data_IF_027544660425
#
_entry.id   IF_027544660425
#
_cell.length_a   1.000
_cell.length_b   1.000
_cell.length_c   1.000
_cell.angle_alpha   90.00
_cell.angle_beta   90.00
_cell.angle_gamma   90.00
#
_symmetry.space_group_name_H-M   'P 1'
#
loop_
_entity.id
_entity.type
_entity.pdbx_description
1 polymer ?
#
# COMPACT_ATOMS: atom_id res chain seq x y z
N UNK A 1 -12.33 10.86 15.81
CA UNK A 1 -12.26 9.36 15.40
C UNK A 1 -11.53 8.69 14.07
N UNK A 2 -10.60 8.25 13.94
CA UNK A 2 -9.87 7.91 12.68
C UNK A 2 -10.39 6.01 12.18
N UNK A 3 -11.17 5.83 11.53
CA UNK A 3 -11.50 4.60 10.81
C UNK A 3 -10.15 4.40 9.71
N UNK A 4 -9.35 2.87 10.14
CA UNK A 4 -8.24 2.72 8.88
C UNK A 4 -9.37 1.02 8.36
N UNK A 5 -9.51 0.96 7.14
CA UNK A 5 -9.62 -0.50 6.47
C UNK A 5 -8.41 -1.46 6.61
N UNK A 6 -8.42 -2.37 7.17
CA UNK A 6 -7.30 -2.91 7.45
C UNK A 6 -7.43 -4.50 6.17
N UNK A 7 -5.96 -4.42 5.56
CA UNK A 7 -5.71 -5.10 4.57
C UNK A 7 -6.10 -4.52 3.21
N UNK A 8 -6.10 -3.83 2.54
CA UNK A 8 -6.89 -3.27 1.46
C UNK A 8 -5.41 -3.95 0.41
N UNK A 9 -5.24 -4.38 0.29
CA UNK A 9 -4.32 -5.01 -0.96
C UNK A 9 -3.69 -4.80 -2.24
N UNK A 10 -5.30 -4.04 -2.49
CA UNK A 10 -5.75 -4.04 -4.11
C UNK A 10 -6.56 -2.96 -4.38
N UNK A 11 -6.58 -2.39 -5.49
CA UNK A 11 -7.13 -0.69 -5.92
C UNK A 11 -8.58 -1.62 -6.16
N UNK A 12 -9.02 -2.72 -6.61
CA UNK A 12 -10.52 -3.42 -6.17
C UNK A 12 -11.41 -2.88 -4.97
N UNK A 13 -10.22 -3.51 -4.00
CA UNK A 13 -10.69 -3.21 -2.40
C UNK A 13 -10.20 -2.14 -2.07
N UNK A 14 -9.70 -0.79 -2.66
CA UNK A 14 -9.43 0.61 -2.39
C UNK A 14 -10.86 1.10 -2.90
N UNK A 15 -11.23 0.90 -4.08
CA UNK A 15 -12.15 1.67 -4.58
C UNK A 15 -13.74 1.26 -3.91
N UNK A 16 -13.66 0.31 -2.73
CA UNK A 16 -15.03 -0.15 -2.40
C UNK A 16 -14.87 0.76 -0.61
N UNK A 17 -13.37 1.52 -0.44
CA UNK A 17 -13.39 1.63 1.33
C UNK A 17 -13.45 3.70 0.95
N UNK A 18 -14.38 3.71 1.49
CA UNK A 18 -15.08 5.76 1.33
C UNK A 18 -14.08 6.21 2.04
N UNK A 19 -13.80 7.48 0.83
CA UNK A 19 -12.18 8.41 1.02
C UNK A 19 -11.99 8.70 2.25
N UNK A 20 -13.27 8.93 2.92
CA UNK A 20 -12.91 9.53 4.44
C UNK A 20 -12.52 8.85 5.35
N UNK A 21 -12.16 7.07 5.10
CA UNK A 21 -11.42 6.34 5.77
C UNK A 21 -10.30 6.22 5.62
N UNK A 22 -9.26 5.64 6.05
CA UNK A 22 -7.84 5.26 5.88
C UNK A 22 -7.70 3.89 5.66
N UNK A 23 -6.62 4.09 5.11
CA UNK A 23 -6.02 2.08 4.91
C UNK A 23 -5.10 1.61 5.74
N UNK A 24 -4.93 0.43 5.81
CA UNK A 24 -3.63 -0.58 6.01
C UNK A 24 -3.17 -1.27 4.81
N UNK A 25 -2.35 -1.38 4.53
CA UNK A 25 -1.63 -2.45 3.68
C UNK A 25 -0.28 -3.13 4.03
N UNK A 26 -0.73 -4.28 3.58
CA UNK A 26 1.23 -4.98 3.42
C UNK A 26 2.14 -4.61 1.81
N UNK A 27 3.07 -4.36 2.89
CA UNK A 27 4.27 -3.98 1.55
C UNK A 27 5.32 -5.31 1.39
N UNK A 28 5.55 -5.98 0.46
CA UNK A 28 6.73 -6.98 0.40
C UNK A 28 8.00 -6.65 -1.13
N UNK A 29 8.87 -6.83 -1.25
CA UNK A 29 9.16 -6.80 -2.37
C UNK A 29 9.35 -7.53 -3.50
N UNK A 30 9.15 -7.89 -4.35
CA UNK A 30 8.94 -9.43 -5.63
C UNK A 30 10.14 -9.18 -6.42
N UNK A 31 10.84 -9.53 -6.96
CA UNK A 31 12.63 -9.44 -7.47
C UNK A 31 12.78 -7.74 -7.48
N UNK A 32 11.94 -6.99 -8.30
CA UNK A 32 12.59 -5.62 -8.40
C UNK A 32 10.87 -4.67 -7.98
N UNK A 33 10.25 -4.90 -8.24
CA UNK A 33 8.93 -4.74 -7.80
C UNK A 33 8.97 -4.61 -5.84
N UNK A 34 7.94 -3.27 -5.50
CA UNK A 34 7.40 -2.95 -4.46
C UNK A 34 5.66 -3.60 -4.73
N UNK A 35 5.35 -5.11 -3.72
CA UNK A 35 3.74 -4.96 -4.35
C UNK A 35 3.34 -5.20 -3.04
N UNK A 36 1.87 -5.17 -2.95
CA UNK A 36 1.04 -5.68 -1.98
C UNK A 36 0.45 -6.29 -1.83
N UNK A 37 1.13 -7.50 -0.86
CA UNK A 37 0.70 -8.83 0.16
C UNK A 37 1.26 -8.83 1.39
N UNK A 38 0.03 -9.96 1.79
CA UNK A 38 0.66 -10.31 2.84
C UNK A 38 1.53 -11.34 3.04
N UNK A 39 1.37 -12.61 2.26
CA UNK A 39 1.52 -13.72 2.57
C UNK A 39 2.89 -13.67 1.98
N UNK A 40 4.09 -14.73 2.23
CA UNK A 40 5.23 -14.39 1.53
C UNK A 40 5.45 -15.23 0.40
N UNK A 41 6.62 -14.76 -0.15
CA UNK A 41 6.92 -15.87 -1.66
C UNK A 41 5.57 -15.90 -2.62
N UNK A 42 4.30 -14.82 -2.49
CA UNK A 42 3.56 -14.79 -3.74
C UNK A 42 3.40 -13.52 -4.08
N UNK A 43 2.30 -13.24 -5.16
CA UNK A 43 3.18 -12.24 -6.19
C UNK A 43 1.78 -10.91 -5.76
N UNK A 44 1.81 -10.38 -6.42
CA UNK A 44 0.42 -9.10 -5.90
C UNK A 44 0.68 -7.80 -6.73
N UNK A 45 -0.39 -6.76 -6.34
CA UNK A 45 -0.03 -5.63 -7.12
C UNK A 45 0.60 -4.84 -6.88
N UNK A 46 1.00 -3.99 -7.94
CA UNK A 46 2.18 -2.92 -7.56
C UNK A 46 1.32 -1.78 -6.80
N UNK A 47 3.06 -1.40 -5.31
CA UNK A 47 2.61 -0.48 -5.11
C UNK A 47 2.44 1.01 -5.53
N UNK A 48 3.15 1.01 -6.69
CA UNK A 48 3.49 2.29 -7.21
C UNK A 48 2.15 2.63 -7.74
N UNK A 49 1.62 1.65 -8.99
CA UNK A 49 0.33 1.79 -9.25
C UNK A 49 -1.16 2.20 -8.56
N UNK A 50 -1.05 1.24 -7.41
CA UNK A 50 -1.98 1.43 -6.38
C UNK A 50 -1.83 2.82 -5.57
N UNK A 51 -1.01 3.69 -5.45
CA UNK A 51 -1.08 4.81 -5.02
C UNK A 51 -1.25 5.67 -5.56
N UNK A 52 -1.39 5.29 -7.53
CA UNK A 52 -1.68 6.76 -8.51
C UNK A 52 -3.58 6.81 -8.18
N UNK A 53 -4.43 6.07 -7.34
CA UNK A 53 -5.68 5.64 -7.30
C UNK A 53 -5.62 6.23 -5.71
N UNK A 54 -5.06 6.42 -4.87
CA UNK A 54 -5.02 6.90 -3.26
C UNK A 54 -5.20 8.53 -2.97
N UNK A 55 -6.54 8.38 -3.00
CA UNK A 55 -7.42 9.76 -2.52
C UNK A 55 -8.00 9.33 -0.91
N UNK A 56 -7.91 8.27 -0.22
CA UNK A 56 -8.38 8.40 0.78
C UNK A 56 -7.70 9.07 2.46
N UNK A 57 -7.75 8.64 3.44
CA UNK A 57 -7.28 9.39 4.46
C UNK A 57 -6.10 8.28 4.46
N UNK A 58 -5.52 8.57 5.98
CA UNK A 58 -4.38 8.07 6.57
C UNK A 58 -4.10 6.72 6.09
N UNK A 59 -2.77 7.07 5.60
CA UNK A 59 -2.57 5.23 4.96
C UNK A 59 -1.63 4.64 5.85
N UNK A 60 -1.46 3.51 5.95
CA UNK A 60 -0.77 2.82 7.60
C UNK A 60 -0.03 1.72 6.45
N UNK A 61 1.12 1.84 6.56
CA UNK A 61 2.04 0.82 5.48
C UNK A 61 2.73 0.07 6.45
N UNK A 62 2.67 -1.21 6.77
CA UNK A 62 3.37 -2.34 7.05
C UNK A 62 4.36 -3.09 5.95
N UNK A 63 5.73 -2.84 6.70
CA UNK A 63 6.92 -3.84 5.95
C UNK A 63 6.74 -4.85 6.35
N UNK A 64 7.04 -5.48 5.29
CA UNK A 64 6.69 -7.40 5.59
C UNK A 64 8.31 -8.04 5.01
N UNK A 65 8.61 -7.39 4.38
CA UNK A 65 10.27 -7.15 3.65
C UNK A 65 11.63 -6.24 4.01
N UNK A 66 12.37 -7.18 4.28
CA UNK A 66 13.79 -5.91 4.97
C UNK A 66 14.09 -5.51 3.90
N UNK A 67 14.81 -4.08 4.34
CA UNK A 67 15.27 -2.85 3.29
C UNK A 67 14.56 -2.40 2.14
N UNK A 68 13.49 -2.46 2.37
CA UNK A 68 12.29 -1.99 1.27
C UNK A 68 11.94 -0.18 1.24
N UNK A 69 12.35 0.15 3.34
CA UNK A 69 12.05 1.42 3.36
C UNK A 69 11.84 2.59 2.28
N UNK A 70 13.27 2.74 2.45
CA UNK A 70 13.80 3.58 1.43
C UNK A 70 13.39 3.79 -0.25
N UNK A 71 12.51 2.64 -0.48
CA UNK A 71 12.09 2.77 -1.82
C UNK A 71 10.88 2.92 -1.62
N UNK A 72 10.00 2.68 -0.73
CA UNK A 72 8.91 3.12 -0.22
C UNK A 72 8.79 4.46 0.30
N UNK A 73 9.48 5.17 1.25
CA UNK A 73 9.63 6.78 0.86
C UNK A 73 9.99 7.24 -0.12
N UNK A 74 10.72 6.58 -1.22
CA UNK A 74 10.95 7.06 -2.18
C UNK A 74 9.59 7.71 -3.66
N UNK A 75 9.01 6.39 -3.59
CA UNK A 75 7.07 6.54 -4.09
C UNK A 75 6.28 7.24 -3.17
N UNK A 76 6.61 7.08 -2.16
CA UNK A 76 5.16 8.40 -1.20
C UNK A 76 5.70 9.84 -1.72
N UNK A 77 6.92 9.78 -0.87
CA UNK A 77 7.50 11.45 -1.77
C UNK A 77 7.19 11.58 -3.18
N UNK A 78 6.99 10.71 -4.02
CA UNK A 78 6.64 10.95 -5.32
C UNK A 78 5.39 11.73 -5.66
N UNK A 79 3.86 10.56 -5.25
CA UNK A 79 2.89 10.26 -5.52
C UNK A 79 1.75 11.07 -3.97
N UNK A 80 2.46 11.04 -2.78
CA UNK A 80 1.87 11.18 -1.72
C UNK A 80 2.09 12.44 -1.00
N UNK A 81 1.66 13.95 -1.42
CA UNK A 81 1.86 15.05 -1.04
C UNK A 81 1.15 15.57 0.14
#
# INVERSE_FOLDING_TARGET
MEFIAHRINTIAELSQVPIEYGVELDLRDYGNRLILQHEPFTDGEDFEEYLKYYQHGTMILNIKSERIEHKVLELINKYIK
#
